data_IF_096542863793
#
_entry.id   IF_096542863793
#
_cell.length_a   1.000
_cell.length_b   1.000
_cell.length_c   1.000
_cell.angle_alpha   90.00
_cell.angle_beta   90.00
_cell.angle_gamma   90.00
#
_symmetry.space_group_name_H-M   'P 1'
#
loop_
_entity.id
_entity.type
_entity.pdbx_description
1 polymer ?
#
# COMPACT_ATOMS: atom_id res chain seq x y z
N UNK A 1 24.15 15.43 14.26
CA UNK A 1 23.27 14.17 14.31
C UNK A 1 24.02 13.08 13.04
N UNK A 2 23.79 12.33 12.78
CA UNK A 2 25.00 11.80 11.58
C UNK A 2 25.14 10.10 11.86
N UNK A 3 25.66 9.36 12.64
CA UNK A 3 26.10 7.84 12.62
C UNK A 3 25.61 6.95 13.40
N UNK A 4 24.57 7.59 14.39
CA UNK A 4 23.40 6.58 15.37
C UNK A 4 22.58 6.17 14.36
N UNK A 5 21.35 7.27 13.94
CA UNK A 5 20.28 6.99 12.99
C UNK A 5 20.43 5.88 11.75
N UNK A 6 21.78 6.59 11.26
CA UNK A 6 22.35 5.20 10.26
C UNK A 6 22.32 4.26 10.72
N UNK A 7 22.74 3.72 11.59
CA UNK A 7 23.32 2.17 11.98
C UNK A 7 22.24 2.09 12.57
N UNK A 8 20.84 2.30 12.90
CA UNK A 8 19.04 1.96 13.15
C UNK A 8 18.38 2.08 11.79
N UNK A 9 18.86 2.56 10.74
CA UNK A 9 18.26 2.46 9.38
C UNK A 9 19.07 1.33 8.62
N UNK A 10 20.17 1.02 9.22
CA UNK A 10 20.98 -0.36 8.56
C UNK A 10 20.34 -1.58 9.44
N UNK A 11 19.43 -1.46 9.95
CA UNK A 11 19.39 -2.77 11.26
C UNK A 11 17.68 -2.72 11.43
N UNK A 12 16.71 -2.01 10.43
CA UNK A 12 15.48 -1.74 10.24
C UNK A 12 14.96 -3.44 9.52
N UNK A 13 15.06 -4.38 9.73
CA UNK A 13 14.53 -5.53 8.74
C UNK A 13 13.11 -5.49 8.03
N UNK A 14 12.57 -4.20 8.12
CA UNK A 14 11.48 -4.44 7.91
C UNK A 14 11.27 -3.37 6.40
N UNK A 15 11.83 -3.29 5.69
CA UNK A 15 11.97 -2.68 4.54
C UNK A 15 11.20 -3.05 3.98
N UNK A 16 9.83 -2.00 3.15
CA UNK A 16 8.91 -2.52 1.99
C UNK A 16 9.62 -3.09 0.98
N UNK A 17 9.38 -4.26 0.16
CA UNK A 17 9.79 -4.86 -0.98
C UNK A 17 8.62 -4.59 -1.89
N UNK A 18 9.00 -4.44 -3.27
CA UNK A 18 8.06 -4.30 -4.10
C UNK A 18 8.48 -5.24 -5.39
N UNK A 19 7.55 -6.09 -6.22
CA UNK A 19 7.85 -7.66 -7.16
C UNK A 19 7.24 -7.11 -8.41
N UNK A 20 6.08 -6.02 -8.50
CA UNK A 20 5.02 -5.60 -9.71
C UNK A 20 5.02 -7.19 -9.98
N UNK A 21 4.67 -8.07 -9.26
CA UNK A 21 4.39 -9.07 -9.45
C UNK A 21 2.92 -9.73 -8.84
N UNK A 22 1.83 -10.27 -9.49
CA UNK A 22 0.34 -10.92 -8.84
C UNK A 22 -0.32 -9.59 -8.62
N UNK A 23 -1.04 -10.13 -7.26
CA UNK A 23 -1.69 -8.47 -6.66
C UNK A 23 -0.56 -7.71 -6.06
N UNK A 24 -0.47 -6.37 -6.29
CA UNK A 24 0.50 -5.42 -5.63
C UNK A 24 -0.55 -3.96 -5.66
N UNK A 25 0.61 -3.32 -4.50
CA UNK A 25 -0.07 -1.77 -3.84
C UNK A 25 1.30 -1.19 -4.12
N UNK A 26 1.88 -0.49 -4.98
CA UNK A 26 2.88 0.13 -5.57
C UNK A 26 2.83 1.40 -4.49
N UNK A 27 1.44 2.06 -4.08
CA UNK A 27 1.24 2.93 -3.06
C UNK A 27 1.84 2.93 -2.12
N UNK A 28 1.69 1.80 -0.83
CA UNK A 28 1.88 1.42 -0.01
C UNK A 28 3.53 0.92 -0.23
N UNK A 29 3.95 0.38 -1.25
CA UNK A 29 5.56 0.89 -1.31
C UNK A 29 5.87 2.03 -1.10
N UNK A 30 5.42 3.12 -1.70
CA UNK A 30 5.97 4.19 -2.22
C UNK A 30 5.97 5.02 -0.31
N UNK A 31 4.36 4.81 0.47
CA UNK A 31 4.45 5.60 1.67
C UNK A 31 4.92 4.86 2.61
N UNK A 32 5.27 3.68 2.52
CA UNK A 32 6.44 2.94 3.44
C UNK A 32 7.56 3.37 3.68
N UNK A 33 8.18 3.54 2.15
CA UNK A 33 9.60 4.59 1.74
C UNK A 33 9.54 5.75 2.48
N UNK A 34 8.59 6.64 2.14
CA UNK A 34 8.20 7.93 2.58
C UNK A 34 8.36 7.90 4.53
N UNK A 35 7.45 7.60 4.71
CA UNK A 35 7.83 6.97 6.56
C UNK A 35 8.91 7.03 6.62
N UNK A 36 9.70 5.84 6.29
CA UNK A 36 11.10 5.38 6.42
C UNK A 36 11.88 6.85 6.40
N UNK A 37 11.80 7.64 5.39
CA UNK A 37 12.47 8.73 5.21
C UNK A 37 12.54 9.62 5.88
N UNK A 38 11.16 9.83 6.26
CA UNK A 38 10.62 11.24 7.49
C UNK A 38 11.39 10.70 8.71
N UNK A 39 10.79 9.54 9.17
CA UNK A 39 11.42 8.85 10.44
C UNK A 39 12.79 8.80 10.55
N UNK A 40 13.42 8.73 9.98
CA UNK A 40 14.86 8.36 10.23
C UNK A 40 15.80 9.73 9.27
N UNK A 41 15.20 10.76 8.78
CA UNK A 41 15.57 12.04 8.09
C UNK A 41 16.96 11.30 6.71
N UNK A 42 16.59 10.37 6.22
CA UNK A 42 17.13 10.10 5.04
C UNK A 42 17.55 10.61 4.12
N UNK A 43 18.91 10.90 3.62
CA UNK A 43 19.15 11.63 2.49
C UNK A 43 18.36 10.61 1.42
N UNK A 44 18.75 11.52 0.55
CA UNK A 44 18.45 11.35 -0.92
C UNK A 44 18.88 9.77 -1.61
N UNK A 45 20.63 9.96 -1.51
CA UNK A 45 21.61 9.66 -2.14
C UNK A 45 21.34 8.32 -0.95
N UNK A 46 21.32 7.64 0.27
CA UNK A 46 21.05 6.96 0.77
C UNK A 46 19.85 5.74 0.09
N UNK A 47 18.78 6.86 0.40
CA UNK A 47 17.19 5.85 0.10
C UNK A 47 17.42 5.51 -1.15
N UNK A 48 18.19 6.16 -2.38
CA UNK A 48 18.01 5.60 -3.60
C UNK A 48 19.02 4.64 -3.76
N UNK A 49 20.23 4.49 -2.81
CA UNK A 49 21.44 3.35 -3.10
C UNK A 49 20.21 2.39 -2.78
N UNK A 50 19.27 2.29 -1.64
CA UNK A 50 18.52 1.40 -1.50
C UNK A 50 17.74 0.73 -2.61
N UNK A 51 17.38 1.70 -3.43
CA UNK A 51 16.28 0.74 -4.10
C UNK A 51 16.74 -0.16 -4.45
N UNK A 52 17.62 -0.75 -5.10
CA UNK A 52 18.35 -1.50 -5.64
C UNK A 52 17.86 -3.18 -5.05
N UNK A 53 18.01 -2.63 -3.85
CA UNK A 53 17.53 -4.53 -2.98
C UNK A 53 16.29 -4.21 -2.62
N UNK A 54 14.75 -3.34 -2.81
CA UNK A 54 13.83 -3.17 -2.19
C UNK A 54 13.09 -3.32 -3.53
N UNK A 55 13.50 -3.23 -4.64
CA UNK A 55 12.68 -4.05 -6.01
C UNK A 55 13.21 -5.28 -6.04
N UNK A 56 12.14 -6.28 -6.48
CA UNK A 56 12.48 -7.50 -6.99
C UNK A 56 11.70 -8.04 -8.08
N UNK A 57 12.02 -8.87 -8.74
CA UNK A 57 11.81 -9.72 -9.44
C UNK A 57 11.25 -8.79 -10.69
N UNK A 58 10.26 -8.53 -11.29
CA UNK A 58 9.96 -8.02 -12.63
C UNK A 58 10.74 -6.13 -12.05
N UNK A 59 10.22 -5.96 -11.01
CA UNK A 59 10.11 -4.46 -10.83
C UNK A 59 11.73 -4.22 -10.68
N UNK A 60 12.47 -5.50 -10.11
CA UNK A 60 14.09 -5.23 -10.04
C UNK A 60 14.60 -5.07 -11.46
N UNK A 61 14.11 -5.89 -12.57
CA UNK A 61 14.03 -5.76 -13.73
C UNK A 61 14.54 -4.46 -14.33
N UNK A 62 12.98 -3.91 -14.25
CA UNK A 62 12.69 -2.07 -14.79
C UNK A 62 13.58 -1.58 -14.00
N UNK A 63 13.51 -1.48 -12.55
CA UNK A 63 14.35 -0.98 -12.06
C UNK A 63 16.39 -0.58 -12.44
N UNK A 64 16.40 -1.61 -12.95
CA UNK A 64 17.99 -1.95 -13.66
C UNK A 64 18.06 -1.30 -14.29
N UNK A 65 17.22 -1.46 -15.84
CA UNK A 65 17.08 -0.55 -16.99
C UNK A 65 17.03 0.69 -16.96
N UNK A 66 16.16 1.33 -16.13
CA UNK A 66 15.73 2.70 -16.17
C UNK A 66 17.22 3.33 -15.34
N UNK A 67 17.59 2.73 -14.22
CA UNK A 67 18.34 3.39 -13.64
C UNK A 67 19.81 3.02 -14.81
N UNK A 68 20.44 2.60 -15.74
CA UNK A 68 21.32 2.63 -16.37
C UNK A 68 21.22 3.68 -17.10
N UNK A 69 19.70 3.86 -17.38
CA UNK A 69 19.28 4.84 -18.77
C UNK A 69 19.65 6.29 -18.41
N UNK A 70 18.94 6.58 -17.04
CA UNK A 70 18.82 7.85 -16.44
C UNK A 70 19.95 8.07 -15.38
N UNK A 71 20.32 7.53 -15.15
CA UNK A 71 21.76 7.41 -14.14
C UNK A 71 21.32 7.69 -12.48
N UNK A 72 21.74 8.59 -11.46
CA UNK A 72 21.29 9.04 -10.21
C UNK A 72 20.53 9.82 -10.13
N UNK A 73 19.24 9.46 -9.71
CA UNK A 73 17.89 11.01 -10.20
C UNK A 73 16.91 10.73 -8.39
N UNK A 74 16.59 12.19 -8.08
CA UNK A 74 15.56 11.74 -6.68
C UNK A 74 14.77 10.79 -6.32
N UNK A 75 14.24 10.55 -5.14
CA UNK A 75 12.97 9.73 -5.14
C UNK A 75 12.09 10.26 -5.45
N UNK A 76 11.53 11.73 -5.72
CA UNK A 76 10.41 12.12 -6.34
C UNK A 76 10.10 11.29 -7.36
N UNK A 77 11.34 11.60 -8.37
CA UNK A 77 11.59 11.55 -9.66
C UNK A 77 10.73 9.69 -9.88
N UNK A 78 11.47 8.89 -9.23
CA UNK A 78 11.86 7.29 -8.63
C UNK A 78 9.85 7.29 -8.45
N UNK A 79 9.34 8.12 -7.58
CA UNK A 79 7.93 7.97 -7.48
C UNK A 79 6.76 8.00 -8.85
N UNK A 80 7.33 9.32 -9.63
CA UNK A 80 7.06 9.22 -10.61
C UNK A 80 6.64 8.24 -11.89
N UNK A 81 7.73 7.20 -11.84
CA UNK A 81 7.98 6.54 -12.90
C UNK A 81 7.43 5.20 -12.20
N UNK A 82 7.26 4.62 -10.88
CA UNK A 82 6.85 3.71 -10.02
C UNK A 82 5.25 3.62 -10.63
N UNK A 83 4.69 5.32 -9.94
CA UNK A 83 3.18 4.90 -10.93
C UNK A 83 3.07 5.07 -12.19
N UNK A 84 3.81 5.52 -13.10
CA UNK A 84 3.84 5.87 -14.51
C UNK A 84 3.43 4.10 -14.90
N UNK A 85 4.62 3.19 -13.83
CA UNK A 85 4.44 1.95 -14.72
C UNK A 85 3.49 1.03 -13.83
N UNK A 86 3.78 1.19 -13.08
CA UNK A 86 2.34 0.69 -12.30
C UNK A 86 1.14 0.82 -12.07
N UNK A 87 0.14 2.27 -11.90
CA UNK A 87 -0.98 2.99 -11.91
C UNK A 87 -1.29 2.31 -13.39
N UNK A 88 -1.07 2.02 -14.05
CA UNK A 88 -1.72 1.85 -15.50
C UNK A 88 -3.37 1.45 -15.39
N UNK A 89 -3.92 1.38 -16.65
CA UNK A 89 -5.38 1.16 -16.62
C UNK A 89 -5.69 -0.21 -16.92
N UNK A 90 -4.85 -0.90 -17.29
CA UNK A 90 -4.72 -2.58 -17.09
C UNK A 90 -4.72 -3.12 -16.04
N UNK A 91 -4.07 -2.48 -14.92
CA UNK A 91 -3.86 -2.78 -13.38
C UNK A 91 -4.85 -2.18 -12.86
N UNK A 92 -5.37 -1.04 -12.79
CA UNK A 92 -6.76 -0.31 -12.58
C UNK A 92 -7.96 -1.54 -12.72
N UNK A 93 -8.24 -1.77 -13.88
CA UNK A 93 -9.22 -2.72 -14.01
C UNK A 93 -9.42 -3.70 -13.25
N UNK A 94 -8.09 -4.91 -13.37
CA UNK A 94 -7.45 -5.91 -12.81
C UNK A 94 -7.93 -6.00 -10.96
N UNK A 95 -7.26 -4.44 -10.47
CA UNK A 95 -8.17 -4.43 -9.04
C UNK A 95 -9.49 -4.38 -8.60
N UNK A 96 -9.93 -3.44 -9.31
CA UNK A 96 -11.19 -3.00 -9.42
C UNK A 96 -12.45 -4.12 -9.89
N UNK A 97 -11.89 -4.96 -10.57
CA UNK A 97 -12.58 -6.29 -11.15
C UNK A 97 -12.17 -7.53 -9.81
N UNK A 98 -11.17 -7.14 -8.86
CA UNK A 98 -10.47 -8.03 -7.99
C UNK A 98 -11.66 -7.65 -6.80
N UNK A 99 -11.75 -6.51 -6.74
CA UNK A 99 -12.85 -5.69 -5.44
C UNK A 99 -13.96 -6.07 -6.18
N UNK A 100 -14.77 -6.01 -7.12
CA UNK A 100 -16.06 -6.69 -7.45
C UNK A 100 -16.33 -7.64 -7.54
N UNK A 101 -15.49 -8.86 -7.40
CA UNK A 101 -15.95 -10.17 -7.76
C UNK A 101 -15.27 -10.63 -6.45
N UNK A 102 -14.27 -10.24 -5.96
CA UNK A 102 -14.24 -11.36 -4.74
C UNK A 102 -14.33 -10.44 -3.20
N UNK A 103 -15.82 -9.78 -3.27
CA UNK A 103 -16.73 -9.58 -2.17
C UNK A 103 -16.05 -9.89 -0.61
N UNK A 104 -15.61 -9.12 0.44
CA UNK A 104 -15.49 -9.98 1.66
C UNK A 104 -16.65 -9.96 2.43
N UNK A 105 -16.75 -11.45 2.83
CA UNK A 105 -17.93 -11.57 3.47
C UNK A 105 -17.14 -12.07 4.71
N UNK A 106 -18.01 -11.12 5.97
CA UNK A 106 -17.55 -11.43 6.97
C UNK A 106 -18.49 -12.43 8.14
N UNK A 107 -18.95 -13.45 7.25
CA UNK A 107 -19.38 -14.88 7.40
C UNK A 107 -18.62 -15.88 7.36
N UNK A 108 -18.22 -15.89 6.28
CA UNK A 108 -17.24 -17.39 5.68
C UNK A 108 -15.57 -16.62 5.55
N UNK A 109 -15.33 -15.63 5.47
CA UNK A 109 -14.12 -15.01 5.69
C UNK A 109 -13.46 -14.65 6.75
N UNK A 110 -12.00 -14.94 7.35
CA UNK A 110 -11.67 -14.26 7.95
C UNK A 110 -11.38 -12.46 8.20
N UNK A 111 -11.96 -11.79 9.10
CA UNK A 111 -12.28 -10.67 9.08
C UNK A 111 -11.11 -9.87 8.93
N UNK A 112 -10.08 -10.05 9.88
CA UNK A 112 -8.85 -9.46 9.64
C UNK A 112 -8.18 -9.37 8.39
N UNK A 113 -7.65 -10.38 7.85
CA UNK A 113 -7.48 -10.60 5.99
C UNK A 113 -7.75 -9.89 5.51
N UNK A 114 -9.60 -10.34 5.17
CA UNK A 114 -10.28 -10.18 4.32
C UNK A 114 -10.38 -8.28 3.79
N UNK A 115 -10.69 -8.15 5.43
CA UNK A 115 -11.37 -6.57 5.30
C UNK A 115 -9.79 -5.88 4.97
N UNK A 116 -8.56 -6.04 5.57
CA UNK A 116 -7.32 -5.58 5.01
C UNK A 116 -6.76 -5.21 3.33
N UNK A 117 -7.44 -6.54 2.94
CA UNK A 117 -7.06 -6.55 1.38
C UNK A 117 -7.78 -5.87 0.49
N UNK A 118 -8.79 -5.49 1.01
CA UNK A 118 -10.07 -4.52 0.33
C UNK A 118 -9.61 -3.32 0.52
N UNK A 119 -8.92 -2.70 2.06
CA UNK A 119 -8.61 -1.79 2.15
C UNK A 119 -7.72 -1.24 1.29
N UNK A 120 -6.29 -2.26 0.90
CA UNK A 120 -4.93 -2.07 0.32
C UNK A 120 -5.71 -1.33 -1.11
N UNK A 121 -6.52 -2.27 -1.63
CA UNK A 121 -6.87 -2.28 -3.25
C UNK A 121 -7.78 -0.55 -3.25
N UNK A 122 -8.69 -0.66 -1.99
CA UNK A 122 -9.41 1.02 -2.40
C UNK A 122 -8.02 2.07 -2.30
N UNK A 123 -7.21 2.18 -0.86
CA UNK A 123 -6.59 3.15 -1.38
C UNK A 123 -5.81 2.98 -2.46
N UNK A 124 -5.13 1.88 -2.84
CA UNK A 124 -4.04 2.12 -3.89
C UNK A 124 -4.77 2.55 -5.18
N UNK A 125 -6.56 2.69 -5.51
CA UNK A 125 -6.73 3.25 -6.57
C UNK A 125 -7.44 4.47 -6.36
N UNK A 126 -7.38 4.53 -5.07
CA UNK A 126 -8.29 6.08 -4.46
C UNK A 126 -7.51 6.67 -3.77
N UNK A 127 -6.18 7.24 -3.45
CA UNK A 127 -5.19 7.64 -2.44
C UNK A 127 -6.30 8.43 -1.51
N UNK A 128 -6.53 9.36 -2.43
CA UNK A 128 -7.30 10.70 -1.70
C UNK A 128 -8.99 10.38 -1.07
N UNK A 129 -9.32 8.75 -1.33
CA UNK A 129 -10.70 8.67 -0.62
C UNK A 129 -10.38 8.80 0.91
N UNK A 130 -11.70 9.54 1.56
CA UNK A 130 -11.18 8.87 3.20
C UNK A 130 -11.18 7.75 4.18
N UNK A 131 -10.52 7.51 4.84
CA UNK A 131 -10.25 6.29 5.48
C UNK A 131 -12.06 5.72 5.95
N UNK A 132 -12.63 6.71 6.39
CA UNK A 132 -14.06 6.58 6.51
C UNK A 132 -14.94 6.07 5.29
N UNK A 133 -14.84 6.84 4.45
CA UNK A 133 -15.15 6.22 2.60
C UNK A 133 -14.55 4.58 2.44
N UNK A 134 -13.55 4.49 2.33
CA UNK A 134 -12.79 3.17 2.45
C UNK A 134 -13.42 2.32 3.27
N UNK A 135 -13.76 2.49 4.68
CA UNK A 135 -14.69 1.28 5.21
C UNK A 135 -16.07 1.26 5.07
N UNK A 136 -16.58 2.61 4.61
CA UNK A 136 -17.96 1.83 4.03
C UNK A 136 -18.07 1.42 2.97
N UNK A 137 -17.12 1.40 1.87
CA UNK A 137 -17.60 0.87 0.71
C UNK A 137 -17.15 -0.84 0.50
N UNK A 138 -16.09 -1.50 1.77
CA UNK A 138 -16.13 -2.48 2.35
C UNK A 138 -16.77 -2.98 2.72
N UNK A 139 -17.46 -2.16 3.86
CA UNK A 139 -18.76 -2.67 4.74
C UNK A 139 -19.92 -2.83 3.86
N UNK A 140 -19.93 -2.38 2.26
CA UNK A 140 -21.04 -2.56 1.14
C UNK A 140 -20.89 -3.84 0.58
N UNK A 141 -20.12 -4.73 0.82
CA UNK A 141 -19.77 -5.84 0.12
C UNK A 141 -20.58 -6.75 1.47
N UNK A 142 -20.05 -6.56 2.30
CA UNK A 142 -20.76 -7.17 3.58
C UNK A 142 -22.51 -7.82 3.07
N UNK A 143 -23.16 -6.20 3.38
CA UNK A 143 -24.30 -6.52 2.86
C UNK A 143 -25.56 -6.86 4.11
N UNK A 144 -26.58 -6.48 3.78
CA UNK A 144 -27.49 -6.62 4.93
C UNK A 144 -27.72 -6.48 6.17
N UNK A 145 -27.96 -7.38 7.22
CA UNK A 145 -28.07 -6.71 8.82
C UNK A 145 -26.73 -6.49 9.23
N UNK A 146 -25.62 -6.57 9.08
CA UNK A 146 -24.18 -6.75 9.33
C UNK A 146 -23.90 -5.48 8.84
N UNK A 147 -24.26 -5.26 7.52
CA UNK A 147 -23.67 -3.90 7.13
C UNK A 147 -24.07 -2.71 7.90
N UNK A 148 -25.45 -3.03 8.11
CA UNK A 148 -26.32 -1.79 8.87
C UNK A 148 -25.92 -1.69 10.54
N UNK A 149 -25.58 -2.87 10.82
CA UNK A 149 -25.62 -2.98 12.39
C UNK A 149 -24.07 -2.52 12.50
N UNK A 150 -23.14 -2.37 11.68
CA UNK A 150 -21.49 -2.49 11.60
C UNK A 150 -21.43 -0.69 11.49
N UNK A 151 -22.54 -0.35 10.64
CA UNK A 151 -22.13 1.14 9.88
C UNK A 151 -22.68 1.83 11.19
N UNK A 152 -23.81 1.61 11.85
CA UNK A 152 -24.52 2.22 13.01
C UNK A 152 -23.57 2.74 13.93
N UNK A 153 -22.04 1.82 14.07
CA UNK A 153 -21.51 2.16 15.05
C UNK A 153 -20.02 2.55 14.94
N UNK A 154 -19.85 2.46 13.56
CA UNK A 154 -18.84 3.69 12.66
C UNK A 154 -18.91 4.81 12.46
N UNK A 155 -17.85 5.24 13.11
CA UNK A 155 -17.74 6.79 13.26
C UNK A 155 -16.24 7.42 12.41
N UNK A 156 -16.23 8.71 12.01
CA UNK A 156 -14.69 9.16 11.70
C UNK A 156 -13.77 8.42 12.26
N UNK A 157 -13.79 8.06 13.80
CA UNK A 157 -12.65 8.33 14.53
C UNK A 157 -12.29 6.35 14.12
N UNK A 158 -13.35 5.44 13.60
CA UNK A 158 -13.48 4.29 13.90
C UNK A 158 -11.67 4.15 13.22
N UNK A 159 -11.20 3.38 14.09
CA UNK A 159 -9.96 2.32 12.49
C UNK A 159 -10.42 1.10 11.99
N UNK A 160 -9.26 0.63 11.74
CA UNK A 160 -9.70 -0.95 10.63
C UNK A 160 -10.09 -1.78 11.56
N UNK A 161 -9.11 -1.89 13.09
CA UNK A 161 -9.09 -2.69 14.28
C UNK A 161 -10.49 -2.64 14.94
N UNK A 162 -11.11 -0.98 14.70
CA UNK A 162 -12.15 -1.61 15.72
C UNK A 162 -13.78 -2.43 14.88
N UNK A 163 -13.31 -1.71 13.49
CA UNK A 163 -14.51 -2.15 12.48
C UNK A 163 -14.09 -3.68 12.59
N UNK A 164 -13.12 -4.62 12.69
CA UNK A 164 -12.64 -5.46 12.59
C UNK A 164 -13.57 -6.28 13.87
N UNK A 165 -13.02 -5.66 15.44
CA UNK A 165 -13.78 -6.32 15.83
C UNK A 165 -14.94 -5.76 15.89
N UNK A 166 -15.77 -5.28 15.59
CA UNK A 166 -17.86 -5.77 15.41
C UNK A 166 -17.86 -6.69 14.43
N UNK A 167 -16.99 -7.09 13.44
CA UNK A 167 -17.43 -8.12 12.53
C UNK A 167 -17.22 -9.52 13.11
N UNK A 168 -16.87 -9.37 14.08
CA UNK A 168 -16.20 -11.04 14.93
C UNK A 168 -17.63 -11.31 16.31
#
# INVERSE_FOLDING_TARGET
MGQALLKEVQKLKEWPHFSGEGEYYHMEFIRGIDMIKEDFELTERLLTARLNTLFTRSAHRWYIKLRQAHGHKSWTWWKTQIIKKWANDAWKFKVETAFESEKFNADKDKALPGFFQEKERLTALYPEMSELMIHREILRQCGGDLEHAVKSRTTEKSSAEDIINMLE
#
